data_IF_793387060792
#
_entry.id   IF_793387060792
#
_cell.length_a   1.000
_cell.length_b   1.000
_cell.length_c   1.000
_cell.angle_alpha   90.00
_cell.angle_beta   90.00
_cell.angle_gamma   90.00
#
_symmetry.space_group_name_H-M   'P 1'
#
loop_
_entity.id
_entity.type
_entity.pdbx_description
1 polymer ?
#
# COMPACT_ATOMS: atom_id res chain seq x y z
N UNK A 1 25.27 11.85 8.36
CA UNK A 1 24.18 11.21 9.35
C UNK A 1 23.95 9.85 8.86
N UNK A 2 24.44 8.83 8.81
CA UNK A 2 24.63 7.14 8.73
C UNK A 2 23.46 6.69 9.41
N UNK A 3 23.35 7.16 10.82
CA UNK A 3 22.52 6.64 11.73
C UNK A 3 20.86 6.66 11.33
N UNK A 4 20.44 7.78 10.77
CA UNK A 4 19.11 8.37 10.08
C UNK A 4 18.87 7.31 9.38
N UNK A 5 19.63 7.14 7.75
CA UNK A 5 19.32 5.61 6.86
C UNK A 5 19.58 4.49 7.92
N UNK A 6 19.91 4.07 8.28
CA UNK A 6 19.97 2.73 9.01
C UNK A 6 18.58 2.58 9.85
N UNK A 7 18.15 3.93 10.52
CA UNK A 7 16.70 3.98 11.37
C UNK A 7 15.90 3.39 10.00
N UNK A 8 15.71 4.24 9.23
CA UNK A 8 14.47 3.87 7.72
C UNK A 8 14.68 2.89 7.32
N UNK A 9 15.88 1.99 6.81
CA UNK A 9 16.53 0.63 6.44
C UNK A 9 15.39 -0.50 7.34
N UNK A 10 16.12 -0.42 8.69
CA UNK A 10 15.14 -0.88 9.56
C UNK A 10 12.84 -1.17 9.81
N UNK A 11 12.84 0.13 9.55
CA UNK A 11 11.35 0.48 9.21
C UNK A 11 11.08 -0.04 8.04
N UNK A 12 11.66 0.06 6.90
CA UNK A 12 11.43 -0.54 5.63
C UNK A 12 11.18 -1.63 5.60
N UNK A 13 11.99 -2.56 5.98
CA UNK A 13 12.06 -3.95 6.08
C UNK A 13 10.94 -4.32 7.07
N UNK A 14 10.95 -4.12 7.75
CA UNK A 14 9.69 -4.49 8.63
C UNK A 14 8.36 -3.93 8.40
N UNK A 15 8.36 -3.49 7.71
CA UNK A 15 6.69 -2.74 6.67
C UNK A 15 6.69 -2.92 6.10
N UNK A 16 7.54 -3.56 5.12
CA UNK A 16 7.62 -4.76 4.00
C UNK A 16 7.32 -6.50 4.57
N UNK A 17 7.67 -6.78 5.66
CA UNK A 17 7.33 -8.12 6.07
C UNK A 17 6.11 -8.15 6.42
N UNK A 18 5.90 -6.98 7.72
CA UNK A 18 4.50 -7.01 8.06
C UNK A 18 3.45 -7.16 7.03
N UNK A 19 3.34 -6.04 5.47
CA UNK A 19 2.68 -6.00 4.48
C UNK A 19 2.70 -7.56 3.83
N UNK A 20 3.63 -8.08 3.47
CA UNK A 20 3.85 -9.40 2.82
C UNK A 20 2.54 -10.64 3.43
N UNK A 21 2.90 -10.41 4.92
CA UNK A 21 2.41 -11.50 5.48
C UNK A 21 1.08 -11.08 5.80
N UNK A 22 0.33 -9.73 5.57
CA UNK A 22 -1.21 -9.31 5.51
C UNK A 22 -1.57 -9.89 4.11
N UNK A 23 -0.96 -9.61 2.61
CA UNK A 23 -1.33 -9.07 1.80
C UNK A 23 -1.06 -11.18 1.47
N UNK A 24 0.28 -11.76 1.68
CA UNK A 24 -0.04 -13.13 1.23
C UNK A 24 -1.90 -13.84 1.21
N UNK A 25 -2.62 -13.47 2.17
CA UNK A 25 -3.33 -13.88 2.28
C UNK A 25 -5.04 -12.89 1.22
N UNK A 26 -3.89 -11.63 1.24
CA UNK A 26 -5.53 -10.29 0.88
C UNK A 26 -5.52 -10.69 -0.70
N UNK A 27 -6.94 -11.78 -1.10
CA UNK A 27 -6.88 -11.57 -2.71
C UNK A 27 -7.59 -10.15 -2.35
N UNK A 28 -7.08 -9.06 -3.27
CA UNK A 28 -8.34 -8.26 -3.60
C UNK A 28 -9.37 -8.78 -4.59
N UNK A 29 -10.34 -8.53 -4.14
CA UNK A 29 -11.82 -8.90 -4.77
C UNK A 29 -11.77 -8.04 -5.88
N UNK A 30 -11.55 -8.50 -7.03
CA UNK A 30 -11.83 -8.04 -7.99
C UNK A 30 -13.27 -7.87 -8.87
N UNK A 31 -13.98 -7.60 -7.98
CA UNK A 31 -15.45 -7.60 -7.89
C UNK A 31 -15.66 -6.50 -8.06
N UNK A 32 -15.09 -5.46 -7.28
CA UNK A 32 -15.50 -3.65 -7.77
C UNK A 32 -14.84 -3.33 -8.84
N UNK A 33 -15.30 -3.21 -9.61
CA UNK A 33 -15.50 -2.36 -11.17
C UNK A 33 -14.76 -1.25 -10.63
N UNK A 34 -13.32 -0.23 -11.06
CA UNK A 34 -12.94 0.92 -10.54
C UNK A 34 -13.75 1.85 -10.55
N UNK A 35 -14.04 2.16 -8.91
CA UNK A 35 -14.73 3.17 -8.80
C UNK A 35 -13.90 4.46 -9.39
N UNK A 36 -14.07 4.61 -10.67
CA UNK A 36 -13.84 5.81 -11.46
C UNK A 36 -14.92 7.03 -10.43
N UNK A 37 -14.44 7.75 -9.98
CA UNK A 37 -14.66 8.97 -9.34
C UNK A 37 -14.59 9.90 -10.37
N UNK A 38 -15.13 9.53 -12.09
CA UNK A 38 -15.80 10.83 -12.53
C UNK A 38 -16.91 11.62 -12.24
N UNK A 39 -16.25 12.62 -11.47
CA UNK A 39 -17.09 13.53 -11.36
C UNK A 39 -18.11 14.11 -12.67
N UNK A 40 -19.12 14.09 -12.41
CA UNK A 40 -20.02 14.45 -13.56
C UNK A 40 -19.91 15.71 -13.41
N UNK A 41 -19.65 16.56 -14.18
CA UNK A 41 -20.18 18.15 -14.36
C UNK A 41 -21.16 18.05 -15.22
N UNK A 42 -22.26 18.34 -14.17
CA UNK A 42 -23.41 18.53 -15.11
C UNK A 42 -23.73 19.91 -15.57
N UNK A 43 -23.58 20.53 -17.02
CA UNK A 43 -24.16 21.85 -17.51
C UNK A 43 -25.37 22.36 -16.74
#
# INVERSE_FOLDING_TARGET
MKNRERKRKKKRYILKDYLNGKLKNWKPKADKAPLSNNKTIDE
#
